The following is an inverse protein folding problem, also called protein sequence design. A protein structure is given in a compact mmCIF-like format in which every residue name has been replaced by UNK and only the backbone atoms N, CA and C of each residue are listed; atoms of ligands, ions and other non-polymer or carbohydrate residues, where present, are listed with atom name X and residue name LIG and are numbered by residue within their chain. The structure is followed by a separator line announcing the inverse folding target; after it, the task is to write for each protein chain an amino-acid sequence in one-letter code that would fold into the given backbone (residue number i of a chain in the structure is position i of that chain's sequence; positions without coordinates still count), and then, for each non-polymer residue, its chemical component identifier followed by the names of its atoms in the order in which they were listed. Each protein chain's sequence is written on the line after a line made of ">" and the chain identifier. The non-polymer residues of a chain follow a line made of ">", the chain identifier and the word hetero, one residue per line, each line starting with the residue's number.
data_IF_517638663855
#
_entry.id   IF_517638663855
#
_cell.length_a   1.000
_cell.length_b   1.000
_cell.length_c   1.000
_cell.angle_alpha   90.00
_cell.angle_beta   90.00
_cell.angle_gamma   90.00
#
_symmetry.space_group_name_H-M   'P 1'
#
loop_
_entity.id
_entity.type
_entity.pdbx_description
1 polymer ?
#
# COMPACT_ATOMS: atom_id res chain seq x y z
N UNK A 1 3.76 9.06 -10.87
CA UNK A 1 2.38 9.25 -9.88
C UNK A 1 2.41 8.92 -8.95
N UNK A 2 1.96 9.27 -7.17
CA UNK A 2 1.58 9.25 -5.71
C UNK A 2 0.11 8.95 -5.69
N UNK A 3 -0.55 7.69 -5.88
CA UNK A 3 -1.57 7.01 -5.64
C UNK A 3 -2.05 6.94 -4.20
N UNK A 4 -3.22 7.04 -3.87
CA UNK A 4 -3.93 7.00 -2.87
C UNK A 4 -5.64 6.65 -2.65
N UNK A 5 -5.90 6.19 -1.72
CA UNK A 5 -7.40 5.54 -0.91
C UNK A 5 -7.33 6.53 0.13
N UNK A 6 -8.56 7.44 -0.08
CA UNK A 6 -9.11 8.34 1.02
C UNK A 6 -10.26 8.82 1.24
N UNK A 7 -10.66 9.24 2.63
CA UNK A 7 -11.92 10.00 2.71
C UNK A 7 -11.82 11.54 2.71
N UNK A 8 -12.82 12.02 2.51
CA UNK A 8 -12.85 13.78 2.48
C UNK A 8 -14.48 13.81 2.85
N UNK A 9 -15.18 14.50 3.38
CA UNK A 9 -16.43 14.97 3.86
C UNK A 9 -17.04 13.85 4.43
N UNK A 10 -16.54 12.20 4.86
CA UNK A 10 -17.45 11.34 4.98
C UNK A 10 -17.40 10.33 3.49
N UNK A 11 -17.09 10.88 2.49
CA UNK A 11 -16.80 9.74 1.06
C UNK A 11 -15.83 9.42 0.91
N UNK A 12 -15.82 8.03 0.67
CA UNK A 12 -14.60 7.21 0.51
C UNK A 12 -14.11 7.71 -1.18
N UNK A 13 -12.78 7.88 -1.42
CA UNK A 13 -12.69 8.17 -3.07
C UNK A 13 -10.89 7.73 -3.19
N UNK A 14 -10.51 8.09 -4.47
CA UNK A 14 -9.03 7.58 -4.39
C UNK A 14 -8.81 8.68 -5.63
N UNK A 15 -7.31 8.64 -5.76
CA UNK A 15 -6.94 9.82 -6.16
C UNK A 15 -5.08 9.58 -6.58
N UNK A 16 -4.70 10.63 -6.70
CA UNK A 16 -3.32 11.38 -7.11
C UNK A 16 -3.03 12.05 -6.51
N UNK A 17 -1.91 12.25 -5.80
CA UNK A 17 -0.94 13.79 -5.05
C UNK A 17 -0.73 14.22 -6.23
N UNK A 18 -0.61 16.20 -6.27
CA UNK A 18 0.22 16.99 -6.87
C UNK A 18 0.70 17.73 -6.46
N UNK A 19 1.73 18.18 -6.40
CA UNK A 19 2.09 19.20 -5.82
C UNK A 19 1.12 21.13 -6.48
N UNK A 20 1.33 21.67 -5.79
CA UNK A 20 0.22 23.32 -5.60
C UNK A 20 1.22 23.57 -4.97
N UNK A 21 1.76 25.27 -5.47
CA UNK A 21 2.18 26.31 -4.62
C UNK A 21 1.34 26.65 -3.24
N UNK A 22 0.82 26.18 -2.98
CA UNK A 22 -0.03 26.26 -1.77
C UNK A 22 -0.31 24.90 -0.79
N UNK A 23 0.47 24.14 -1.23
CA UNK A 23 0.79 22.43 -0.92
C UNK A 23 0.33 21.05 -1.55
N UNK A 24 0.86 20.17 -1.17
CA UNK A 24 0.04 19.19 -1.88
C UNK A 24 -1.24 19.09 -1.64
N UNK A 25 -1.80 18.62 -3.20
CA UNK A 25 -3.46 18.63 -3.21
C UNK A 25 -3.72 17.01 -3.91
N UNK A 26 -5.18 16.58 -3.85
CA UNK A 26 -5.16 15.25 -4.45
C UNK A 26 -6.26 15.51 -5.67
N UNK A 27 -5.80 14.70 -6.52
CA UNK A 27 -6.74 14.87 -7.95
C UNK A 27 -7.35 13.06 -7.95
N UNK A 28 -8.80 13.48 -7.36
CA UNK A 28 -9.57 12.74 -7.08
C UNK A 28 -10.41 12.09 -8.77
N UNK A 29 -9.47 10.44 -8.62
CA UNK A 29 -9.87 9.40 -9.98
C UNK A 29 -11.17 8.93 -10.15
N UNK A 30 -12.11 8.82 -9.09
CA UNK A 30 -13.76 8.20 -8.49
C UNK A 30 -14.71 8.47 -9.64
N UNK A 31 -14.27 10.25 -10.00
CA UNK A 31 -15.73 10.09 -11.06
C UNK A 31 -15.06 10.88 -12.49
N UNK A 32 -13.83 10.26 -12.12
CA UNK A 32 -12.96 10.21 -14.36
C UNK A 32 -12.69 9.43 -14.79
N UNK A 33 -12.91 8.47 -13.83
CA UNK A 33 -12.93 6.78 -14.43
C UNK A 33 -14.13 5.71 -14.43
N UNK A 34 -14.90 5.57 -14.81
CA UNK A 34 -16.01 4.94 -15.24
C UNK A 34 -15.63 3.60 -15.04
N UNK A 35 -17.14 3.68 -14.09
CA UNK A 35 -16.56 1.94 -13.45
C UNK A 35 -15.24 1.58 -13.12
N UNK A 36 -14.77 2.09 -12.23
CA UNK A 36 -13.65 1.82 -11.51
C UNK A 36 -14.20 2.49 -9.97
N UNK A 37 -14.00 1.33 -9.17
CA UNK A 37 -14.42 2.00 -7.80
C UNK A 37 -13.39 2.39 -7.28
N UNK A 38 -12.32 1.59 -6.83
CA UNK A 38 -11.40 2.07 -6.40
C UNK A 38 -9.80 1.99 -7.00
N UNK A 39 -9.01 2.00 -6.11
CA UNK A 39 -6.95 1.56 -6.52
C UNK A 39 -7.26 0.10 -6.69
N UNK A 40 -7.30 -0.94 -5.83
CA UNK A 40 -7.65 -2.43 -6.42
C UNK A 40 -8.53 -3.08 -7.67
N UNK A 41 -9.59 -1.83 -8.35
CA UNK A 41 -10.55 -2.03 -9.31
C UNK A 41 -9.42 -1.38 -10.50
N UNK A 42 -8.98 -0.09 -10.52
CA UNK A 42 -7.92 0.47 -11.12
C UNK A 42 -6.81 -0.51 -11.71
N UNK A 43 -6.28 -1.46 -11.10
CA UNK A 43 -5.27 -2.01 -10.89
C UNK A 43 -5.42 -3.35 -12.19
N UNK A 44 -6.98 -3.99 -11.52
CA UNK A 44 -7.30 -4.74 -11.71
C UNK A 44 -7.87 -4.53 -13.23
N UNK A 45 -8.32 -3.86 -13.97
CA UNK A 45 -8.53 -3.60 -14.99
C UNK A 45 -8.15 -2.66 -16.14
N UNK A 46 -6.03 -2.71 -15.28
CA UNK A 46 -5.05 -1.87 -16.23
C UNK A 46 -5.70 -0.63 -16.72
N UNK A 47 -5.96 -0.23 -15.89
CA UNK A 47 -6.23 1.82 -16.43
C UNK A 47 -4.96 2.58 -15.91
N UNK A 48 -3.80 2.01 -15.13
CA UNK A 48 -3.65 2.87 -14.63
C UNK A 48 -2.61 4.56 -15.75
N UNK A 49 -2.77 3.54 -17.57
CA UNK A 49 -2.54 4.60 -18.65
C UNK A 49 -3.43 5.77 -18.60
N UNK A 50 -4.85 5.66 -18.32
CA UNK A 50 -5.97 6.69 -18.12
C UNK A 50 -5.44 7.59 -17.07
N UNK A 51 -5.55 6.60 -16.03
CA UNK A 51 -5.22 7.51 -14.45
C UNK A 51 -3.96 8.57 -14.61
N UNK A 52 -3.29 8.31 -15.29
CA UNK A 52 -1.60 8.67 -15.87
C UNK A 52 -1.72 10.71 -16.54
N UNK A 53 -3.21 9.93 -17.89
CA UNK A 53 -3.28 11.20 -18.54
C UNK A 53 -3.87 12.09 -17.92
N UNK A 54 -5.16 11.56 -16.76
CA UNK A 54 -5.62 12.46 -16.35
C UNK A 54 -5.08 13.33 -14.91
N UNK A 55 -4.35 13.05 -14.52
CA UNK A 55 -3.26 13.33 -13.47
C UNK A 55 -2.26 14.35 -14.50
N UNK A 56 -1.93 14.12 -15.38
CA UNK A 56 -0.87 15.32 -16.44
C UNK A 56 -2.02 16.06 -16.47
N UNK A 57 -2.61 15.88 -17.29
CA UNK A 57 -3.67 17.24 -17.41
C UNK A 57 -3.90 18.21 -16.10
N UNK A 58 -4.54 17.10 -15.24
CA UNK A 58 -4.68 18.31 -14.25
C UNK A 58 -3.29 19.29 -13.62
N UNK A 59 -2.01 18.33 -13.45
CA UNK A 59 -1.04 19.28 -13.37
C UNK A 59 -0.92 20.55 -13.87
N UNK A 60 -1.35 20.71 -15.30
CA UNK A 60 -0.75 21.88 -16.00
C UNK A 60 -1.94 22.70 -16.09
N UNK A 61 -2.97 22.58 -15.49
CA UNK A 61 -4.26 23.20 -15.22
C UNK A 61 -3.81 24.26 -14.21
N UNK A 62 -3.41 25.13 -13.91
CA UNK A 62 -3.09 26.56 -12.56
C UNK A 62 -4.69 26.24 -12.27
N UNK A 63 -5.52 26.47 -10.94
CA UNK A 63 -6.17 26.91 -10.43
C UNK A 63 -6.54 28.45 -11.18
N UNK A 64 -7.78 28.07 -11.87
CA UNK A 64 -8.33 29.48 -12.55
C UNK A 64 -9.31 30.02 -11.42
N UNK A 65 -9.31 31.66 -12.15
CA UNK A 65 -9.70 32.36 -11.27
C UNK A 65 -11.50 31.89 -11.44
N UNK A 66 -12.76 32.27 -10.70
CA UNK A 66 -13.77 32.49 -10.88
C UNK A 66 -14.95 32.23 -12.68
N UNK A 67 -14.23 31.04 -13.22
CA UNK A 67 -15.11 30.81 -14.57
C UNK A 67 -15.81 29.62 -14.20
N UNK A 68 -17.33 29.65 -14.76
CA UNK A 68 -18.29 28.94 -13.87
C UNK A 68 -18.39 27.40 -14.41
N UNK A 69 -16.90 27.09 -14.86
CA UNK A 69 -16.38 25.29 -14.90
C UNK A 69 -15.46 25.02 -14.53
N UNK A 70 -15.14 25.54 -13.20
CA UNK A 70 -14.16 24.69 -12.18
C UNK A 70 -14.44 23.60 -12.05
N UNK A 71 -13.64 22.62 -12.15
CA UNK A 71 -13.18 21.31 -11.76
C UNK A 71 -13.35 21.31 -9.87
N UNK A 72 -14.34 20.66 -9.59
CA UNK A 72 -14.64 20.36 -8.15
C UNK A 72 -13.04 20.38 -7.54
N UNK A 73 -13.10 21.62 -6.65
CA UNK A 73 -11.78 21.80 -5.22
C UNK A 73 -11.32 20.82 -4.86
N UNK A 74 -10.28 20.78 -5.79
CA UNK A 74 -8.91 19.48 -4.83
C UNK A 74 -8.75 19.36 -3.23
N UNK A 75 -8.99 18.81 -3.12
CA UNK A 75 -8.29 18.23 -1.19
C UNK A 75 -7.36 18.77 -1.33
N UNK A 76 -6.70 19.64 0.08
CA UNK A 76 -5.71 19.39 0.34
C UNK A 76 -5.50 18.03 1.07
N UNK A 77 -3.61 17.60 1.35
CA UNK A 77 -3.65 16.73 2.10
C UNK A 77 -4.15 16.53 2.94
N UNK A 78 -4.43 17.88 4.04
CA UNK A 78 -4.69 17.69 5.57
C UNK A 78 -6.26 17.87 5.50
N UNK A 79 -6.83 17.82 4.43
CA UNK A 79 -8.54 17.78 4.99
C UNK A 79 -8.89 16.41 4.39
N UNK A 80 -7.95 15.83 4.59
CA UNK A 80 -8.34 13.96 3.89
C UNK A 80 -7.93 13.24 5.10
N UNK A 81 -8.95 11.62 5.35
CA UNK A 81 -8.69 11.00 6.17
C UNK A 81 -7.92 9.82 5.22
N UNK A 82 -6.36 9.27 5.80
CA UNK A 82 -6.22 8.28 5.01
C UNK A 82 -6.65 7.08 5.01
N UNK A 83 -7.00 6.14 3.51
CA UNK A 83 -7.24 5.03 4.49
C UNK A 83 -6.06 3.91 3.68
N UNK A 84 -6.70 2.89 3.82
CA UNK A 84 -5.57 1.77 3.07
C UNK A 84 -5.41 1.82 1.44
N UNK A 85 -4.09 2.34 1.50
CA UNK A 85 -4.08 2.40 -0.44
C UNK A 85 -4.52 1.62 -1.40
N UNK A 86 -4.30 0.35 -0.97
CA UNK A 86 -5.24 -0.56 -1.56
C UNK A 86 -6.55 -1.29 -0.62
N UNK A 87 -7.52 -1.01 -0.91
CA UNK A 87 -8.58 -1.34 -0.31
C UNK A 87 -9.23 -3.27 -0.18
N UNK A 88 -9.08 -3.28 -1.27
CA UNK A 88 -8.94 -4.79 -1.35
C UNK A 88 -8.06 -5.46 -2.46
N UNK A 89 -6.86 -6.00 -1.77
CA UNK A 89 -5.79 -6.71 -2.13
C UNK A 89 -6.10 -8.30 -2.82
N UNK A 90 -6.05 -8.95 -3.55
CA UNK A 90 -6.44 -10.19 -3.81
C UNK A 90 -5.08 -10.99 -2.93
N UNK A 91 -4.14 -10.58 -3.03
CA UNK A 91 -3.17 -11.59 -2.25
C UNK A 91 -2.34 -10.75 -1.90
N UNK A 92 -1.51 -10.86 -0.23
CA UNK A 92 -0.36 -10.44 -0.02
C UNK A 92 0.33 -11.23 0.49
N UNK A 93 1.73 -11.54 -0.22
CA UNK A 93 2.38 -12.42 -0.19
C UNK A 93 3.78 -11.38 0.58
N UNK A 94 4.22 -12.06 1.82
CA UNK A 94 5.53 -11.95 2.52
C UNK A 94 6.77 -12.57 2.47
N UNK A 95 7.86 -12.06 1.47
CA UNK A 95 9.20 -12.64 1.70
C UNK A 95 9.90 -12.71 2.72
N UNK A 96 10.06 -13.52 3.65
CA UNK A 96 10.99 -13.78 4.70
C UNK A 96 12.86 -14.34 4.28
N UNK A 97 13.74 -13.40 4.99
CA UNK A 97 14.56 -13.87 4.65
C UNK A 97 15.51 -14.07 3.46
N UNK A 98 15.21 -12.89 2.31
CA UNK A 98 15.55 -12.47 1.69
C UNK A 98 16.63 -11.48 0.79
N UNK A 99 17.67 -11.66 1.88
CA UNK A 99 19.10 -10.75 1.93
C UNK A 99 20.01 -11.27 2.25
N UNK A 100 20.82 -11.48 1.93
CA UNK A 100 22.53 -11.77 2.50
C UNK A 100 22.48 -10.85 3.89
N UNK A 101 23.30 -11.81 4.63
CA UNK A 101 23.78 -11.61 5.90
C UNK A 101 22.96 -11.41 7.22
N UNK A 102 21.32 -11.61 6.36
CA UNK A 102 19.97 -11.44 7.55
C UNK A 102 20.09 -12.16 9.18
N UNK A 103 20.60 -13.68 8.97
CA UNK A 103 20.80 -14.69 9.92
C UNK A 103 21.83 -13.93 11.05
N UNK A 104 22.88 -12.85 10.12
CA UNK A 104 24.10 -12.71 10.85
C UNK A 104 23.87 -11.09 11.81
N UNK A 105 23.26 -10.53 10.97
CA UNK A 105 22.41 -9.77 11.74
C UNK A 105 21.53 -9.81 12.93
N UNK A 106 20.45 -10.64 12.48
CA UNK A 106 19.70 -11.18 13.64
C UNK A 106 20.10 -11.75 15.13
N UNK A 107 21.31 -12.44 14.65
CA UNK A 107 22.33 -13.14 15.79
C UNK A 107 21.56 -14.59 15.84
N UNK A 108 20.92 -14.89 14.88
CA UNK A 108 20.04 -16.37 15.02
C UNK A 108 21.19 -17.69 15.04
N UNK A 109 22.09 -17.49 14.33
CA UNK A 109 23.22 -18.36 14.69
C UNK A 109 22.89 -19.73 13.51
N UNK A 110 21.78 -19.44 12.43
CA UNK A 110 21.80 -20.73 11.79
C UNK A 110 22.18 -20.09 10.19
N UNK A 111 22.24 -20.94 9.18
CA UNK A 111 22.97 -20.97 7.51
C UNK A 111 21.75 -20.25 7.58
N UNK A 112 22.43 -19.83 6.47
CA UNK A 112 21.21 -18.85 5.59
C UNK A 112 20.31 -19.97 4.62
N UNK A 113 18.95 -19.89 4.36
CA UNK A 113 18.19 -20.52 3.51
C UNK A 113 18.82 -20.35 1.99
N UNK A 114 18.69 -21.37 1.34
CA UNK A 114 18.74 -21.45 -0.15
C UNK A 114 17.33 -20.82 -1.02
N UNK A 115 16.28 -20.96 -0.13
CA UNK A 115 14.94 -20.64 -0.16
C UNK A 115 14.59 -19.48 0.89
N UNK A 116 13.80 -18.22 0.25
CA UNK A 116 13.34 -17.07 1.07
C UNK A 116 11.84 -18.29 1.62
N UNK A 117 11.61 -17.58 2.28
CA UNK A 117 10.42 -18.07 3.69
C UNK A 117 9.35 -17.16 2.48
N UNK A 118 8.28 -18.08 2.57
CA UNK A 118 7.15 -17.16 2.01
C UNK A 118 5.57 -17.10 3.07
N UNK A 119 5.58 -16.12 3.43
CA UNK A 119 3.60 -16.32 4.21
C UNK A 119 2.84 -15.15 3.94
N UNK A 120 1.64 -15.25 4.45
CA UNK A 120 0.56 -14.12 3.85
C UNK A 120 0.45 -13.23 5.17
N UNK A 121 -0.14 -12.04 4.68
CA UNK A 121 -0.81 -11.29 5.57
C UNK A 121 -2.37 -11.02 4.70
N UNK A 122 -3.02 -10.88 6.08
CA UNK A 122 -4.49 -10.32 5.94
C UNK A 122 -5.07 -9.02 5.62
N UNK A 123 -6.21 -8.30 4.89
CA UNK A 123 -5.99 -6.99 4.70
C UNK A 123 -6.62 -6.20 6.21
N UNK A 124 -7.22 -7.03 6.91
CA UNK A 124 -7.87 -6.63 8.06
C UNK A 124 -6.38 -6.76 8.83
N UNK A 125 -5.18 -6.87 8.99
CA UNK A 125 -3.86 -6.48 9.83
C UNK A 125 -3.29 -5.52 9.40
N UNK A 126 -4.07 -4.57 8.34
CA UNK A 126 -3.18 -3.53 7.71
C UNK A 126 -3.97 -2.39 7.89
N UNK A 127 -3.18 -1.05 8.10
CA UNK A 127 -3.99 0.04 8.23
C UNK A 127 -3.47 1.11 7.52
N UNK A 128 -3.60 2.30 7.27
CA UNK A 128 -3.66 2.99 6.13
C UNK A 128 -2.10 3.92 6.78
N UNK A 129 -1.95 4.91 5.81
CA UNK A 129 -0.86 6.26 6.48
C UNK A 129 -1.56 6.94 8.23
N UNK A 130 -0.97 7.30 8.60
CA UNK A 130 -1.59 8.23 9.76
C UNK A 130 -2.41 7.69 11.00
N UNK A 131 -2.51 5.89 10.60
CA UNK A 131 -3.60 5.61 11.20
C UNK A 131 -2.52 5.15 12.39
N UNK A 132 -3.53 4.95 13.42
CA UNK A 132 -2.74 3.91 14.79
C UNK A 132 -2.36 2.34 14.61
N UNK A 133 -1.34 2.06 14.93
CA UNK A 133 -1.62 0.51 15.00
C UNK A 133 -1.89 0.14 16.21
N UNK A 134 -2.66 -1.06 16.20
CA UNK A 134 -2.98 -1.47 17.47
C UNK A 134 -2.02 -2.63 17.99
N UNK A 135 -1.74 -2.35 19.32
CA UNK A 135 -0.81 -3.69 19.77
C UNK A 135 -2.07 -4.37 20.52
N UNK A 136 -2.44 -5.76 20.60
CA UNK A 136 -3.04 -6.58 21.41
C UNK A 136 -2.62 -7.03 22.50
N UNK A 137 -4.10 -6.50 23.39
CA UNK A 137 -3.84 -6.81 24.56
C UNK A 137 -2.92 -7.85 25.06
N UNK A 138 -2.91 -9.20 24.52
CA UNK A 138 -2.67 -10.27 24.30
C UNK A 138 -0.85 -10.17 24.81
N UNK A 139 -0.19 -9.63 24.10
CA UNK A 139 1.29 -9.36 23.90
C UNK A 139 1.75 -8.09 24.29
N UNK A 140 3.05 -7.66 24.77
CA UNK A 140 3.62 -6.69 24.47
C UNK A 140 4.78 -6.63 24.14
N UNK A 141 4.81 -7.46 22.89
CA UNK A 141 5.86 -7.68 22.02
C UNK A 141 5.71 -6.97 20.70
N UNK A 142 5.31 -5.85 20.25
CA UNK A 142 4.51 -5.76 18.99
C UNK A 142 5.80 -4.65 18.49
N UNK A 143 6.65 -5.54 17.61
CA UNK A 143 7.70 -4.69 16.95
C UNK A 143 7.60 -4.26 15.25
N UNK A 144 7.82 -3.23 14.93
CA UNK A 144 8.15 -2.80 13.55
C UNK A 144 8.73 -3.30 12.63
N UNK A 145 8.30 -3.34 11.67
CA UNK A 145 8.93 -4.40 10.27
C UNK A 145 9.26 -3.51 9.23
N UNK A 146 9.79 -2.98 8.50
CA UNK A 146 10.45 -1.45 7.50
C UNK A 146 10.01 -2.64 6.04
N UNK A 147 9.67 -2.26 5.39
CA UNK A 147 9.32 -3.14 3.94
C UNK A 147 9.35 -2.61 2.80
N UNK A 148 9.64 -2.66 1.30
CA UNK A 148 9.61 -2.57 0.19
C UNK A 148 8.53 -3.15 -0.29
N UNK A 149 7.62 -2.56 -0.33
CA UNK A 149 5.74 -3.54 -1.11
C UNK A 149 5.89 -3.09 -2.62
N UNK A 150 6.09 -4.63 -3.10
CA UNK A 150 5.69 -4.49 -4.43
C UNK A 150 4.49 -4.73 -4.83
N UNK A 151 3.90 -3.81 -5.87
CA UNK A 151 2.06 -3.93 -6.26
C UNK A 151 2.52 -4.41 -7.41
N UNK A 152 1.54 -5.60 -7.46
CA UNK A 152 1.31 -6.16 -8.58
C UNK A 152 0.01 -5.69 -9.52
N UNK A 153 0.32 -5.29 -10.39
CA UNK A 153 -0.70 -4.85 -11.50
C UNK A 153 -1.12 -5.73 -12.41
N UNK A 154 -0.16 -6.40 -13.14
CA UNK A 154 -0.35 -7.40 -14.01
C UNK A 154 -0.42 -9.07 -13.08
N UNK A 155 -1.65 -9.81 -14.06
CA UNK A 155 -1.47 -11.30 -13.02
C UNK A 155 -1.03 -12.25 -13.56
N UNK A 156 -0.16 -13.19 -13.49
CA UNK A 156 0.33 -14.04 -14.47
C UNK A 156 0.89 -15.08 -13.38
N UNK A 157 1.87 -16.49 -14.33
CA UNK A 157 2.35 -17.76 -13.50
C UNK A 157 3.30 -18.07 -14.27
N UNK A 158 4.67 -18.54 -13.12
CA UNK A 158 5.65 -19.01 -14.38
C UNK A 158 6.34 -17.86 -14.93
N UNK A 159 5.98 -17.16 -14.26
CA UNK A 159 6.72 -15.51 -14.85
C UNK A 159 8.44 -15.74 -15.26
N UNK A 160 9.22 -15.79 -16.23
CA UNK A 160 10.33 -15.66 -16.24
C UNK A 160 10.77 -14.31 -15.23
N UNK A 161 11.91 -14.58 -14.85
CA UNK A 161 12.94 -13.39 -13.97
C UNK A 161 13.20 -12.50 -14.73
N UNK A 162 13.46 -12.60 -16.01
CA UNK A 162 13.95 -11.54 -17.01
C UNK A 162 13.08 -10.20 -17.41
N UNK A 163 11.34 -10.70 -17.23
CA UNK A 163 9.94 -10.33 -17.46
C UNK A 163 9.24 -9.74 -16.24
N UNK A 164 9.91 -9.98 -14.67
CA UNK A 164 9.01 -9.82 -13.73
C UNK A 164 8.51 -8.47 -13.70
N UNK A 165 9.57 -7.74 -13.63
CA UNK A 165 9.34 -5.87 -13.66
C UNK A 165 8.02 -5.55 -14.14
N UNK A 166 7.99 -6.22 -15.36
CA UNK A 166 6.69 -5.92 -16.11
C UNK A 166 5.14 -5.93 -15.16
N UNK A 167 5.27 -6.89 -14.61
CA UNK A 167 3.90 -7.41 -13.78
C UNK A 167 3.89 -6.52 -12.40
N UNK A 168 5.05 -5.46 -12.48
CA UNK A 168 5.03 -4.36 -11.01
C UNK A 168 4.35 -3.36 -11.51
N UNK A 169 3.35 -3.23 -11.13
CA UNK A 169 2.54 -1.34 -11.21
C UNK A 169 3.16 0.10 -10.61
N UNK A 170 3.41 -0.30 -9.27
CA UNK A 170 4.52 0.34 -8.28
C UNK A 170 4.77 -0.22 -7.40
N UNK A 171 5.57 0.63 -6.50
CA UNK A 171 6.37 0.05 -4.88
C UNK A 171 6.00 1.00 -3.98
N UNK A 172 5.33 0.49 -3.04
CA UNK A 172 5.09 1.39 -1.92
C UNK A 172 6.32 1.03 -0.23
N UNK A 173 6.18 1.80 0.61
CA UNK A 173 6.45 0.85 1.82
C UNK A 173 5.46 0.35 2.53
N UNK A 174 6.02 -0.76 3.51
CA UNK A 174 4.80 -1.29 4.47
C UNK A 174 5.52 -1.17 5.92
N UNK A 175 4.98 -1.59 6.86
CA UNK A 175 5.19 -1.90 8.03
C UNK A 175 4.69 -3.47 8.74
N UNK A 176 5.42 -4.31 8.24
CA UNK A 176 5.09 -5.54 8.41
C UNK A 176 5.03 -5.87 10.23
N UNK A 177 4.19 -5.26 11.11
CA UNK A 177 4.41 -5.16 12.61
C UNK A 177 4.10 -6.66 12.97
N UNK A 178 4.95 -7.02 13.79
CA UNK A 178 4.92 -8.61 14.09
C UNK A 178 4.68 -8.55 15.94
N UNK A 179 3.65 -9.57 16.14
CA UNK A 179 3.91 -9.87 17.30
C UNK A 179 4.83 -11.35 17.63
N UNK A 180 6.11 -10.28 18.61
CA UNK A 180 7.24 -11.26 18.20
C UNK A 180 7.05 -12.70 19.40
N UNK A 181 6.07 -12.52 20.46
CA UNK A 181 6.00 -13.90 20.83
C UNK A 181 5.17 -14.78 20.66
N UNK A 182 4.67 -14.33 19.89
CA UNK A 182 3.59 -15.04 18.88
C UNK A 182 4.44 -15.51 17.68
N UNK A 183 5.17 -15.06 17.41
CA UNK A 183 5.74 -16.00 16.19
C UNK A 183 6.84 -17.04 16.75
N UNK A 184 6.65 -16.97 18.07
CA UNK A 184 7.86 -17.60 18.62
C UNK A 184 6.77 -19.25 19.67
N UNK A 185 5.48 -19.09 19.56
CA UNK A 185 4.49 -20.07 20.40
C UNK A 185 4.77 -21.25 20.13
N UNK A 186 5.31 -21.62 18.83
CA UNK A 186 5.25 -22.83 17.75
C UNK A 186 6.43 -22.53 17.06
N UNK A 187 6.62 -23.93 16.56
CA UNK A 187 7.49 -23.76 15.06
C UNK A 187 6.22 -23.09 14.16
N UNK A 188 6.59 -22.55 12.71
CA UNK A 188 6.10 -21.92 11.82
C UNK A 188 4.83 -21.13 11.96
N UNK A 189 4.86 -20.35 13.47
CA UNK A 189 3.82 -19.59 13.36
C UNK A 189 3.93 -18.06 13.16
N UNK A 190 4.33 -17.98 12.18
CA UNK A 190 4.15 -16.46 11.65
C UNK A 190 3.27 -16.01 11.34
N UNK A 191 2.84 -16.68 10.66
CA UNK A 191 0.77 -16.59 9.77
C UNK A 191 0.28 -15.58 11.56
N UNK A 192 0.49 -16.45 12.31
CA UNK A 192 -0.43 -16.08 13.88
C UNK A 192 0.42 -14.43 14.21
N UNK A 193 1.25 -14.45 14.44
CA UNK A 193 2.33 -13.36 14.89
C UNK A 193 2.40 -12.06 13.95
N UNK A 194 2.06 -12.26 12.39
CA UNK A 194 1.45 -11.42 11.39
C UNK A 194 0.21 -10.75 11.53
N UNK A 195 -0.92 -11.54 11.54
CA UNK A 195 -2.03 -11.40 11.44
C UNK A 195 -3.31 -10.82 12.30
N UNK A 196 -2.80 -9.81 13.67
CA UNK A 196 -3.61 -9.14 14.54
C UNK A 196 -4.14 -7.86 13.63
N UNK A 197 -5.73 -7.78 14.09
CA UNK A 197 -5.81 -6.35 13.00
C UNK A 197 -5.52 -5.39 13.73
N UNK A 198 -5.36 -4.43 12.48
CA UNK A 198 -4.16 -3.11 12.69
C UNK A 198 -2.76 -3.34 12.98
N UNK A 199 -2.14 -4.73 13.26
CA UNK A 199 -0.80 -4.69 13.11
C UNK A 199 -0.07 -3.82 12.56
N UNK A 200 -0.12 -3.65 11.81
CA UNK A 200 0.87 -3.49 10.32
C UNK A 200 0.22 -2.15 9.48
N UNK A 201 0.67 -1.84 8.20
CA UNK A 201 0.71 -0.64 7.52
C UNK A 201 1.10 -1.51 6.14
N UNK A 202 0.38 -0.65 4.90
CA UNK A 202 0.89 -0.71 3.30
C UNK A 202 0.34 1.11 3.59
N UNK A 203 1.34 1.36 2.72
CA UNK A 203 1.39 2.93 1.87
C UNK A 203 1.19 3.13 0.84
#
# INVERSE_FOLDING_TARGET
>A
MKLLSYSHDGRSSFGAVIGSPEGDVVVDLSHQLDGVLDLSDLLTQRRLGEARAIVAEASHRTPAGSDEAAPSPRPALTDITFERTLPRPGKIFCIGVNYGGRNAEYRDGQNEPTKPSVFVRFPSSLVGHEQSLVRPPESHQLDYEGEIVAVIGAGGRRIPAATAREHIAGLTLGNEGTIRDWVRHAKFNVTQGKNWDASGSIG
#
